data_IF_965950040312
#
_entry.id   IF_965950040312
#
_cell.length_a   1.000
_cell.length_b   1.000
_cell.length_c   1.000
_cell.angle_alpha   90.00
_cell.angle_beta   90.00
_cell.angle_gamma   90.00
#
_symmetry.space_group_name_H-M   'P 1'
#
loop_
_entity.id
_entity.type
_entity.pdbx_description
1 polymer ?
#
# COMPACT_ATOMS: atom_id res chain seq x y z
N UNK A 1 -3.64 -7.84 5.31
CA UNK A 1 -2.86 -8.87 4.88
C UNK A 1 -3.28 -10.04 5.78
N UNK A 2 -2.94 -10.85 4.65
CA UNK A 2 -2.75 -12.37 5.08
C UNK A 2 -1.98 -13.31 4.53
N UNK A 3 -1.16 -14.25 5.18
CA UNK A 3 -0.09 -14.62 4.79
C UNK A 3 -0.38 -16.38 4.83
N UNK A 4 0.18 -16.83 3.97
CA UNK A 4 -0.26 -18.82 4.19
C UNK A 4 0.36 -19.43 5.10
N UNK A 5 -0.38 -20.19 5.64
CA UNK A 5 0.35 -21.46 6.68
C UNK A 5 -0.30 -22.63 6.96
N UNK A 6 0.15 -23.64 6.49
CA UNK A 6 -0.47 -24.92 6.73
C UNK A 6 -1.31 -25.17 5.69
N UNK A 7 -1.54 -24.72 4.32
CA UNK A 7 -2.66 -24.55 3.42
C UNK A 7 -3.41 -23.36 3.72
N UNK A 8 -3.51 -22.72 4.87
CA UNK A 8 -4.57 -21.73 4.75
C UNK A 8 -4.24 -20.48 4.74
N UNK A 9 -4.70 -18.97 5.02
CA UNK A 9 -4.54 -17.77 4.83
C UNK A 9 -5.04 -17.15 6.09
N UNK A 10 -3.81 -16.98 6.63
CA UNK A 10 -4.04 -16.58 8.11
C UNK A 10 -3.88 -14.93 7.98
N UNK A 11 -4.66 -14.47 8.78
CA UNK A 11 -4.66 -12.27 8.71
C UNK A 11 -3.65 -12.19 9.60
N UNK A 12 -2.62 -11.58 9.15
CA UNK A 12 -1.42 -10.96 9.84
C UNK A 12 -1.96 -9.51 10.79
N UNK A 13 -1.73 -9.54 12.09
CA UNK A 13 -2.40 -7.96 13.04
C UNK A 13 -1.18 -7.13 12.48
N UNK A 14 -1.63 -5.77 12.51
CA UNK A 14 -1.17 -4.92 12.28
C UNK A 14 -0.32 -4.57 13.65
N UNK A 15 0.85 -4.81 13.58
CA UNK A 15 2.13 -4.00 14.12
C UNK A 15 3.41 -3.71 13.84
N UNK A 16 3.86 -2.43 14.26
CA UNK A 16 4.55 -1.07 14.20
C UNK A 16 4.28 -0.44 12.83
N UNK A 17 2.79 -0.66 12.08
CA UNK A 17 2.52 -0.18 10.84
C UNK A 17 2.95 -1.28 9.71
N UNK A 18 2.79 -2.27 10.00
CA UNK A 18 3.14 -3.72 9.17
C UNK A 18 1.89 -4.55 9.21
N UNK A 19 1.20 -4.92 8.38
CA UNK A 19 0.82 -6.10 8.35
C UNK A 19 -0.76 -5.85 7.79
N UNK A 20 -2.17 -5.79 8.80
CA UNK A 20 -3.67 -5.62 8.46
C UNK A 20 -4.02 -4.17 8.91
N UNK A 21 -3.31 -3.40 9.03
CA UNK A 21 -3.17 -2.07 9.26
C UNK A 21 -4.22 -0.90 8.61
N UNK A 22 -4.72 0.16 9.37
CA UNK A 22 -5.44 1.13 8.54
C UNK A 22 -4.76 2.43 8.56
N UNK A 23 -4.11 2.95 7.65
CA UNK A 23 -3.35 4.01 7.77
C UNK A 23 -4.19 5.21 7.62
N UNK A 24 -3.84 6.01 8.50
CA UNK A 24 -4.65 7.12 8.65
C UNK A 24 -4.68 8.16 7.65
N UNK A 25 -5.18 9.26 7.73
CA UNK A 25 -5.52 10.87 6.50
C UNK A 25 -3.96 10.39 5.41
N UNK A 26 -4.06 10.26 4.39
CA UNK A 26 -2.96 9.92 3.45
C UNK A 26 -2.45 11.51 2.68
N UNK A 27 -3.91 12.42 3.21
CA UNK A 27 -3.81 14.14 3.17
C UNK A 27 -2.68 14.25 4.07
N UNK A 28 -1.88 13.84 4.75
CA UNK A 28 -0.81 14.56 5.42
C UNK A 28 0.17 13.53 5.68
N UNK A 29 0.14 13.05 4.88
CA UNK A 29 1.40 12.45 4.50
C UNK A 29 2.71 12.97 3.92
N UNK A 30 2.05 13.73 2.86
CA UNK A 30 2.92 14.68 2.18
C UNK A 30 2.94 16.15 2.07
N UNK A 31 3.00 16.31 3.83
CA UNK A 31 2.25 17.96 3.96
C UNK A 31 3.15 18.97 3.64
N UNK A 32 4.67 18.36 3.87
CA UNK A 32 6.13 19.37 3.83
C UNK A 32 6.60 19.29 2.16
N UNK A 33 6.78 17.73 1.35
CA UNK A 33 7.05 17.83 0.02
C UNK A 33 6.53 16.61 -0.76
N UNK A 34 6.40 16.74 -1.78
CA UNK A 34 6.17 15.42 -3.09
C UNK A 34 7.17 14.99 -2.94
N UNK A 35 6.72 13.33 -3.06
CA UNK A 35 7.80 12.41 -3.38
C UNK A 35 7.94 12.61 -5.09
N UNK A 36 9.60 12.92 -5.13
CA UNK A 36 9.79 12.90 -6.63
C UNK A 36 9.41 12.21 -8.09
N UNK A 37 8.47 10.90 -7.73
CA UNK A 37 7.92 10.32 -9.04
C UNK A 37 6.94 10.78 -8.84
N UNK A 38 6.08 11.36 -8.06
CA UNK A 38 5.01 12.09 -8.45
C UNK A 38 5.22 13.07 -9.39
N UNK A 39 6.61 14.01 -8.60
CA UNK A 39 6.77 15.32 -9.73
C UNK A 39 6.38 14.62 -10.98
N UNK A 40 7.22 13.76 -11.25
CA UNK A 40 8.15 13.07 -12.48
C UNK A 40 6.88 12.39 -13.24
N UNK A 41 5.90 12.14 -12.70
CA UNK A 41 4.65 12.22 -13.22
C UNK A 41 3.61 12.68 -13.41
N UNK A 42 3.69 14.27 -12.81
CA UNK A 42 2.29 14.87 -12.64
C UNK A 42 1.28 14.41 -12.03
N UNK A 43 1.69 13.35 -11.21
CA UNK A 43 0.46 13.24 -10.27
C UNK A 43 0.62 14.20 -8.85
N UNK A 44 -0.91 14.34 -8.44
CA UNK A 44 -0.98 15.38 -7.29
C UNK A 44 -0.82 14.21 -6.15
N UNK A 45 -0.13 15.09 -5.03
CA UNK A 45 0.49 14.08 -4.07
C UNK A 45 -0.44 15.15 -2.82
N UNK A 46 -1.27 16.01 -3.40
CA UNK A 46 -1.52 17.18 -2.28
C UNK A 46 -3.19 16.76 -2.20
N UNK A 47 -3.85 16.41 -1.63
CA UNK A 47 -5.49 16.94 -1.46
C UNK A 47 -6.13 18.32 -1.23
N UNK A 48 -6.87 18.35 -2.52
CA UNK A 48 -7.84 17.10 -3.15
C UNK A 48 -7.25 16.91 -3.89
N UNK A 49 -7.14 15.54 -4.22
CA UNK A 49 -6.75 14.91 -5.24
C UNK A 49 -8.11 14.92 -6.75
N UNK A 50 -7.49 16.05 -7.63
CA UNK A 50 -8.67 15.83 -8.97
C UNK A 50 -9.13 14.31 -9.64
N UNK A 51 -10.47 14.57 -10.10
CA UNK A 51 -11.20 13.21 -10.99
C UNK A 51 -10.13 13.10 -11.99
N UNK A 52 -9.13 12.40 -12.28
CA UNK A 52 -8.36 11.98 -13.63
C UNK A 52 -8.09 10.57 -13.88
N UNK A 53 -7.11 10.48 -14.89
CA UNK A 53 -6.61 9.35 -15.34
C UNK A 53 -5.33 9.96 -14.98
N UNK A 54 -4.75 8.83 -13.91
CA UNK A 54 -3.62 8.92 -13.55
C UNK A 54 -2.69 7.69 -13.76
N UNK A 55 -1.56 8.03 -14.70
CA UNK A 55 -0.51 6.86 -15.42
C UNK A 55 0.56 6.75 -14.81
N UNK A 56 1.08 5.95 -14.35
CA UNK A 56 2.74 5.50 -13.87
C UNK A 56 3.29 4.57 -14.42
N UNK A 57 4.09 4.91 -15.13
CA UNK A 57 4.74 4.15 -16.31
C UNK A 57 6.37 3.56 -15.50
N UNK A 58 6.36 2.09 -15.40
CA UNK A 58 7.39 1.07 -14.54
C UNK A 58 7.52 1.52 -13.60
N UNK A 59 6.61 1.70 -12.36
CA UNK A 59 6.91 2.02 -11.02
C UNK A 59 7.96 1.22 -10.56
N UNK A 60 9.31 1.27 -9.83
CA UNK A 60 10.46 0.38 -9.08
C UNK A 60 9.82 0.37 -7.70
N UNK A 61 9.02 -0.54 -6.55
CA UNK A 61 8.65 -0.05 -5.62
C UNK A 61 9.82 -1.15 -4.73
N UNK A 62 11.20 -0.20 -4.39
CA UNK A 62 12.33 -1.25 -3.57
C UNK A 62 11.33 -1.71 -2.07
N UNK A 63 11.26 -2.75 -1.97
CA UNK A 63 10.92 -3.32 -0.15
C UNK A 63 12.16 -3.01 0.26
N UNK A 64 12.49 -2.11 0.92
CA UNK A 64 13.65 -2.28 1.94
C UNK A 64 13.12 -2.29 3.44
N UNK A 65 14.27 -2.79 4.25
CA UNK A 65 13.89 -2.85 5.52
C UNK A 65 14.43 -4.07 6.26
N UNK A 66 14.69 -4.36 7.28
CA UNK A 66 14.73 -5.81 8.09
C UNK A 66 13.66 -6.18 7.89
N UNK A 67 13.09 -7.44 7.07
CA UNK A 67 11.68 -8.01 7.61
C UNK A 67 11.68 -9.18 8.00
N UNK A 68 12.34 -8.89 9.81
CA UNK A 68 12.74 -9.80 9.87
C UNK A 68 11.65 -11.47 10.59
N UNK A 69 10.36 -11.02 10.56
CA UNK A 69 9.51 -11.61 11.07
C UNK A 69 8.39 -11.96 9.41
N UNK A 70 8.67 -11.29 8.49
CA UNK A 70 7.37 -11.57 7.61
C UNK A 70 7.98 -13.10 7.10
N UNK A 71 9.47 -13.54 6.58
CA UNK A 71 9.62 -14.93 6.11
C UNK A 71 9.12 -15.38 4.52
N UNK A 72 9.67 -16.04 3.72
CA UNK A 72 9.27 -16.28 2.65
C UNK A 72 7.79 -17.01 2.54
N UNK A 73 7.15 -16.86 1.44
CA UNK A 73 5.67 -17.34 1.12
C UNK A 73 5.08 -16.35 0.47
N UNK A 74 3.68 -16.84 0.43
CA UNK A 74 1.97 -16.72 -0.31
C UNK A 74 1.32 -15.59 0.56
N UNK A 75 1.24 -14.26 -0.12
CA UNK A 75 0.32 -13.56 0.50
C UNK A 75 -0.24 -12.37 -0.10
N UNK A 76 -1.75 -12.59 0.92
CA UNK A 76 -2.65 -11.52 -0.13
C UNK A 76 -2.83 -10.64 1.01
N UNK A 77 -3.40 -9.48 -0.17
CA UNK A 77 -3.02 -8.06 0.39
C UNK A 77 -4.25 -7.55 -0.58
N UNK A 78 -5.06 -6.77 0.48
CA UNK A 78 -6.39 -6.32 0.47
C UNK A 78 -6.40 -4.92 1.01
N UNK A 79 -6.52 -4.05 0.09
CA UNK A 79 -6.40 -2.02 0.43
C UNK A 79 -7.60 -1.42 -0.13
N UNK A 80 -8.32 -1.37 0.74
CA UNK A 80 -9.12 -0.60 0.58
C UNK A 80 -9.37 1.33 0.84
N UNK A 81 -9.67 2.05 -0.08
CA UNK A 81 -9.53 3.13 -0.40
C UNK A 81 -10.86 3.99 -0.47
N UNK A 82 -10.72 5.01 0.63
CA UNK A 82 -12.12 5.46 0.99
C UNK A 82 -11.71 7.34 1.57
N UNK A 83 -12.91 8.16 1.63
CA UNK A 83 -12.95 9.80 1.71
C UNK A 83 -14.13 9.82 2.50
N UNK A 84 -13.88 10.29 3.76
CA UNK A 84 -15.29 11.04 4.12
C UNK A 84 -16.54 10.30 4.84
N UNK A 85 -16.34 8.90 4.39
CA UNK A 85 -16.83 7.56 4.68
C UNK A 85 -17.19 7.40 3.80
N UNK A 86 -17.49 7.48 2.52
CA UNK A 86 -17.28 6.95 1.06
C UNK A 86 -15.82 6.11 0.95
N UNK A 87 -16.57 4.48 0.25
CA UNK A 87 -15.92 3.84 -0.46
C UNK A 87 -15.24 4.48 -1.58
N UNK A 88 -13.71 4.59 -2.50
CA UNK A 88 -13.50 4.83 -3.67
C UNK A 88 -13.11 3.79 -4.53
N UNK A 89 -12.35 2.68 -3.46
CA UNK A 89 -12.30 1.66 -4.66
C UNK A 89 -11.27 0.55 -3.79
N UNK A 90 -10.85 -0.44 -4.24
CA UNK A 90 -10.39 -1.61 -3.49
C UNK A 90 -9.03 -2.06 -4.39
N UNK A 91 -8.31 -2.17 -4.09
CA UNK A 91 -6.89 -3.50 -4.51
C UNK A 91 -6.99 -4.48 -3.73
N UNK A 92 -6.88 -5.78 -4.51
CA UNK A 92 -6.77 -7.01 -4.05
C UNK A 92 -5.13 -7.29 -4.77
N UNK A 93 -4.14 -7.17 -4.42
CA UNK A 93 -2.93 -8.20 -4.37
C UNK A 93 -2.49 -9.92 -4.08
N UNK A 94 -2.09 -10.94 -4.84
CA UNK A 94 -1.10 -11.56 -4.65
C UNK A 94 -0.12 -11.65 -4.82
N UNK A 95 0.93 -11.91 -3.80
CA UNK A 95 2.17 -11.93 -3.69
C UNK A 95 2.88 -12.75 -3.07
N UNK A 96 4.08 -13.34 -3.74
CA UNK A 96 4.67 -14.75 -3.35
C UNK A 96 6.18 -14.06 -2.99
N UNK A 97 6.70 -13.93 -1.77
CA UNK A 97 7.65 -13.47 -1.43
C UNK A 97 8.84 -14.74 -1.31
N UNK A 98 10.12 -14.26 -2.28
CA UNK A 98 10.95 -15.23 -1.92
C UNK A 98 12.63 -14.62 -2.02
N UNK A 99 12.79 -15.43 -0.82
CA UNK A 99 14.68 -15.13 -0.41
C UNK A 99 15.68 -14.87 -1.28
#
# INVERSE_FOLDING_TARGET
MEKKVGGFYVKVPCIDNFGSCTYGNLCEAWADACPKYFEQFRIPCKCPIPADTYTIPGAVIKIGGHLPSVGAGDYRLTGDLGSSGTHLGCLRLQITLKD
#
